data_IF_163737137183
#
_entry.id   IF_163737137183
#
_cell.length_a   1.000
_cell.length_b   1.000
_cell.length_c   1.000
_cell.angle_alpha   90.00
_cell.angle_beta   90.00
_cell.angle_gamma   90.00
#
_symmetry.space_group_name_H-M   'P 1'
#
loop_
_entity.id
_entity.type
_entity.pdbx_description
1 polymer ?
#
# COMPACT_ATOMS: atom_id res chain seq x y z
N UNK A 1 3.30 3.83 -7.57
CA UNK A 1 4.03 4.65 -6.17
C UNK A 1 4.07 5.72 -6.52
N UNK A 2 3.46 6.04 -5.39
CA UNK A 2 3.13 7.69 -4.63
C UNK A 2 4.56 7.95 -4.24
N UNK A 3 5.19 9.35 -4.52
CA UNK A 3 6.16 9.95 -4.01
C UNK A 3 5.61 11.30 -3.41
N UNK A 4 6.61 11.49 -2.17
CA UNK A 4 6.57 12.67 -1.45
C UNK A 4 7.74 12.95 -1.04
N UNK A 5 8.60 13.97 -1.36
CA UNK A 5 9.99 14.09 0.02
C UNK A 5 10.44 12.63 0.30
N UNK A 6 11.66 11.89 -0.77
CA UNK A 6 11.51 10.76 0.08
C UNK A 6 13.13 10.24 -0.43
N UNK A 7 13.50 11.62 -0.84
CA UNK A 7 15.30 11.53 -1.19
C UNK A 7 15.78 10.02 -0.70
N UNK A 8 15.71 9.95 0.71
CA UNK A 8 16.55 9.25 1.38
C UNK A 8 16.60 7.98 0.95
N UNK A 9 15.56 7.27 0.94
CA UNK A 9 14.71 5.92 -0.15
C UNK A 9 14.41 5.77 -0.88
N UNK A 10 13.95 6.14 -1.70
CA UNK A 10 13.66 6.22 -3.06
C UNK A 10 14.23 5.36 -4.10
N UNK A 11 15.86 6.37 -4.38
CA UNK A 11 16.44 5.10 -5.47
C UNK A 11 16.72 3.34 -4.65
N UNK A 12 16.64 3.46 -3.64
CA UNK A 12 16.92 1.83 -3.43
C UNK A 12 15.27 1.06 -3.45
N UNK A 13 14.19 1.83 -3.19
CA UNK A 13 12.97 1.12 -3.79
C UNK A 13 12.93 1.16 -5.47
N UNK A 14 13.19 2.14 -6.24
CA UNK A 14 13.22 1.96 -7.57
C UNK A 14 13.79 0.64 -8.27
N UNK A 15 15.29 0.40 -7.43
CA UNK A 15 16.27 -0.76 -7.45
C UNK A 15 15.55 -1.64 -7.76
N UNK A 16 14.42 -2.03 -6.52
CA UNK A 16 14.09 -2.93 -5.96
C UNK A 16 12.98 -4.02 -7.23
N UNK A 17 12.35 -2.56 -7.73
CA UNK A 17 11.29 -3.10 -8.99
C UNK A 17 12.24 -3.39 -10.16
N UNK A 18 13.79 -2.46 -10.77
CA UNK A 18 14.53 -2.82 -11.59
C UNK A 18 14.84 -3.93 -11.54
N UNK A 19 15.09 -4.66 -10.47
CA UNK A 19 15.53 -5.81 -9.75
C UNK A 19 14.88 -7.33 -10.13
N UNK A 20 13.54 -6.72 -10.07
CA UNK A 20 12.89 -7.72 -10.51
C UNK A 20 12.87 -8.80 -11.20
N UNK A 21 12.92 -10.26 -10.98
CA UNK A 21 12.83 -11.28 -11.92
C UNK A 21 11.93 -11.85 -12.98
N UNK A 22 10.86 -11.23 -12.62
CA UNK A 22 9.54 -10.73 -13.66
C UNK A 22 9.87 -9.83 -14.78
N UNK A 23 9.97 -9.40 -15.76
CA UNK A 23 10.79 -8.18 -16.77
C UNK A 23 9.36 -7.82 -17.23
N UNK A 24 8.16 -8.28 -17.62
CA UNK A 24 7.26 -7.33 -18.21
C UNK A 24 6.51 -6.70 -17.12
N UNK A 25 6.86 -5.49 -16.38
CA UNK A 25 6.38 -4.57 -15.82
C UNK A 25 6.73 -3.01 -16.43
N UNK A 26 5.78 -2.18 -15.81
CA UNK A 26 6.03 -0.74 -15.76
C UNK A 26 6.05 -0.47 -14.43
N UNK A 27 6.70 0.82 -14.14
CA UNK A 27 6.98 1.57 -13.28
C UNK A 27 6.09 2.62 -13.41
N UNK A 28 5.11 3.22 -13.03
CA UNK A 28 3.98 4.43 -13.05
C UNK A 28 4.84 5.47 -11.65
N UNK A 29 5.37 5.97 -11.47
CA UNK A 29 5.90 6.96 -9.88
C UNK A 29 4.76 8.37 -9.93
N UNK A 30 3.92 8.76 -9.35
CA UNK A 30 3.42 9.82 -9.23
C UNK A 30 3.87 10.68 -8.66
N UNK A 31 4.96 11.70 -8.13
CA UNK A 31 5.58 12.75 -7.50
C UNK A 31 4.59 13.86 -7.13
N UNK A 32 4.37 14.19 -5.65
CA UNK A 32 2.82 14.83 -5.03
C UNK A 32 3.48 16.00 -4.80
N UNK A 33 4.41 16.81 -5.68
CA UNK A 33 5.27 17.97 -5.59
C UNK A 33 6.14 17.74 -4.48
N UNK A 34 7.17 17.37 -4.75
CA UNK A 34 8.00 16.94 -3.88
C UNK A 34 9.64 18.16 -3.97
N UNK A 35 10.46 17.90 -2.79
CA UNK A 35 11.90 18.89 -3.21
C UNK A 35 12.64 18.39 -4.09
N UNK A 36 13.04 19.16 -4.46
CA UNK A 36 14.49 19.12 -5.32
C UNK A 36 15.32 18.67 -5.12
N UNK A 37 15.72 17.88 -4.16
CA UNK A 37 16.73 16.76 -3.77
C UNK A 37 15.90 15.31 -4.31
N UNK A 38 14.60 14.84 -3.97
CA UNK A 38 13.72 14.03 -4.53
C UNK A 38 12.95 14.33 -6.02
N UNK A 39 13.47 15.50 -6.52
CA UNK A 39 13.12 15.70 -7.65
C UNK A 39 14.54 15.27 -8.44
N UNK A 40 15.88 15.43 -7.98
CA UNK A 40 17.26 15.12 -8.51
C UNK A 40 17.28 13.83 -9.04
N UNK A 41 16.60 12.67 -7.89
CA UNK A 41 16.54 11.37 -7.93
C UNK A 41 16.01 11.27 -9.09
N UNK A 42 14.76 11.43 -9.28
CA UNK A 42 13.43 11.03 -10.24
C UNK A 42 13.95 11.20 -11.55
N UNK A 43 14.62 12.64 -11.62
CA UNK A 43 15.17 12.65 -13.05
C UNK A 43 16.08 11.87 -13.18
N UNK A 44 17.22 11.19 -12.63
CA UNK A 44 17.66 9.84 -12.93
C UNK A 44 17.40 9.08 -13.31
N UNK A 45 16.23 8.75 -13.04
CA UNK A 45 15.46 7.50 -13.43
C UNK A 45 14.50 8.14 -14.74
N UNK A 46 14.72 9.39 -15.55
CA UNK A 46 13.90 9.07 -16.77
C UNK A 46 14.45 8.89 -18.13
N UNK A 47 15.38 8.06 -17.82
CA UNK A 47 15.53 7.51 -19.49
C UNK A 47 15.39 6.27 -19.52
N UNK A 48 14.94 5.39 -18.02
CA UNK A 48 14.36 4.19 -18.24
C UNK A 48 13.49 3.72 -18.69
N UNK A 49 13.23 3.23 -19.76
CA UNK A 49 11.52 3.16 -21.33
C UNK A 49 10.40 2.53 -20.01
N UNK A 50 11.11 1.63 -19.10
CA UNK A 50 10.03 1.18 -18.51
C UNK A 50 9.21 2.16 -16.58
N UNK A 51 10.26 3.02 -16.67
CA UNK A 51 9.33 4.25 -15.57
C UNK A 51 8.97 5.81 -16.46
N UNK A 52 7.52 5.12 -16.01
CA UNK A 52 6.81 6.57 -16.46
C UNK A 52 7.22 7.73 -14.95
N UNK A 53 7.02 9.00 -14.93
CA UNK A 53 7.24 9.76 -13.93
C UNK A 53 6.05 11.21 -14.40
N UNK A 54 5.33 10.96 -14.06
CA UNK A 54 4.78 12.27 -13.82
C UNK A 54 4.62 13.27 -12.00
N UNK A 55 4.84 14.34 -12.31
CA UNK A 55 4.47 15.43 -11.40
C UNK A 55 3.29 16.17 -11.31
N UNK A 56 2.96 16.22 -10.10
CA UNK A 56 2.20 17.35 -9.73
C UNK A 56 2.30 18.50 -9.36
N UNK A 57 1.28 19.52 -9.34
CA UNK A 57 1.53 21.05 -9.52
C UNK A 57 1.62 21.24 -7.81
N UNK A 58 0.87 20.48 -7.43
CA UNK A 58 0.20 20.66 -5.86
C UNK A 58 0.21 19.07 -4.84
N UNK A 59 0.19 19.57 -3.50
CA UNK A 59 0.40 18.03 -2.81
C UNK A 59 -1.33 17.69 -2.98
N UNK A 60 -1.55 15.97 -3.25
CA UNK A 60 -2.88 16.02 -3.20
C UNK A 60 -3.28 14.57 -2.63
N UNK A 61 -1.63 14.41 -1.63
CA UNK A 61 -1.95 12.78 -0.83
C UNK A 61 -1.73 11.39 -1.66
N UNK A 62 -0.93 10.50 -1.18
CA UNK A 62 -1.35 9.27 -1.42
C UNK A 62 -2.26 8.99 -2.11
N UNK A 63 -3.07 8.99 -1.42
CA UNK A 63 -4.24 8.27 -2.33
C UNK A 63 -4.88 8.76 -3.50
N UNK A 64 -4.59 9.81 -3.54
CA UNK A 64 -4.78 10.50 -5.14
C UNK A 64 -3.57 10.23 -6.19
N UNK A 65 -2.35 9.83 -5.44
CA UNK A 65 -1.27 9.53 -6.42
C UNK A 65 -1.78 8.27 -6.84
N UNK A 66 -2.21 7.20 -5.93
CA UNK A 66 -1.84 5.98 -6.18
C UNK A 66 -3.31 5.73 -7.00
N UNK A 67 -4.58 6.57 -7.29
CA UNK A 67 -5.46 6.40 -8.47
C UNK A 67 -4.78 6.77 -9.57
N UNK A 68 -4.43 8.06 -9.57
CA UNK A 68 -4.21 9.04 -10.42
C UNK A 68 -2.99 7.64 -11.61
N UNK A 69 -1.75 7.09 -10.51
CA UNK A 69 -0.63 6.37 -11.60
C UNK A 69 -2.00 5.48 -11.77
N UNK A 70 -2.84 4.87 -11.07
CA UNK A 70 -3.27 3.72 -11.90
C UNK A 70 -4.18 3.52 -12.92
N UNK A 71 -4.64 4.95 -13.25
CA UNK A 71 -5.50 4.99 -13.89
C UNK A 71 -4.26 5.56 -15.60
N UNK A 72 -3.04 5.63 -15.32
CA UNK A 72 -2.45 5.78 -16.41
C UNK A 72 -1.57 4.07 -16.44
N UNK A 73 -2.12 3.35 -15.79
CA UNK A 73 -1.26 2.35 -16.50
C UNK A 73 -2.66 1.16 -17.53
N UNK A 74 -1.53 0.91 -18.42
CA UNK A 74 -2.71 -0.28 -19.10
C UNK A 74 -2.74 -1.58 -18.86
N UNK A 75 -2.17 -2.08 -18.01
CA UNK A 75 -1.50 -3.44 -17.14
C UNK A 75 -3.00 -3.63 -16.69
N UNK A 76 -3.30 -5.11 -16.74
CA UNK A 76 -4.33 -5.71 -16.29
C UNK A 76 -4.09 -6.12 -14.81
N UNK A 77 -2.59 -6.43 -14.26
CA UNK A 77 -2.53 -6.00 -12.51
C UNK A 77 -1.89 -5.17 -11.95
N UNK A 78 -1.78 -4.56 -11.08
CA UNK A 78 -1.48 -3.52 -10.40
C UNK A 78 -1.17 -3.78 -9.37
N UNK A 79 0.71 -3.49 -9.16
CA UNK A 79 0.76 -3.78 -7.23
C UNK A 79 1.53 -2.03 -7.11
N UNK A 80 1.22 -2.35 -5.85
CA UNK A 80 1.20 -0.80 -4.96
C UNK A 80 2.41 -0.97 -4.22
N UNK A 81 3.24 0.17 -4.62
CA UNK A 81 4.44 0.28 -3.43
C UNK A 81 5.05 1.45 -2.89
N UNK A 82 5.31 1.61 -1.81
CA UNK A 82 5.71 3.08 -0.90
C UNK A 82 6.95 3.02 -1.45
N UNK A 83 7.19 4.65 -1.53
CA UNK A 83 8.44 4.92 -1.79
C UNK A 83 9.70 4.88 -0.82
N UNK A 84 9.39 4.34 0.18
CA UNK A 84 10.33 3.75 1.03
C UNK A 84 10.47 2.38 1.40
N UNK A 85 9.58 1.59 0.61
CA UNK A 85 9.63 -0.05 0.81
C UNK A 85 10.65 -0.56 -0.18
N UNK A 86 11.05 -1.73 0.32
CA UNK A 86 11.94 -2.38 -0.73
C UNK A 86 10.98 -3.86 -0.96
N UNK A 87 10.89 -4.33 -2.48
CA UNK A 87 10.47 -5.18 -2.58
C UNK A 87 11.34 -6.80 -2.95
N UNK A 88 11.10 -8.05 -2.33
CA UNK A 88 11.83 -9.53 -2.87
C UNK A 88 11.96 -9.51 -3.95
N UNK A 89 13.39 -9.61 -4.52
CA UNK A 89 13.67 -10.17 -6.12
C UNK A 89 12.64 -11.05 -7.00
N UNK A 90 11.79 -11.78 -6.34
CA UNK A 90 10.92 -12.41 -7.01
C UNK A 90 9.06 -12.05 -6.36
N UNK A 91 9.10 -11.24 -6.44
CA UNK A 91 7.95 -10.47 -5.88
C UNK A 91 6.74 -10.42 -6.41
N UNK A 92 7.11 -9.76 -7.75
CA UNK A 92 6.25 -9.96 -9.28
C UNK A 92 5.93 -11.15 -9.96
N UNK A 93 6.91 -11.87 -9.81
CA UNK A 93 6.95 -13.40 -10.02
C UNK A 93 6.00 -14.27 -9.30
N UNK A 94 6.01 -14.41 -8.10
CA UNK A 94 5.32 -15.37 -7.51
C UNK A 94 3.91 -14.60 -7.54
N UNK A 95 3.37 -13.48 -6.89
CA UNK A 95 2.54 -13.20 -6.91
C UNK A 95 1.31 -13.06 -7.80
N UNK A 96 1.85 -12.65 -8.91
CA UNK A 96 1.50 -12.43 -10.51
C UNK A 96 0.86 -14.37 -10.65
N UNK A 97 2.01 -15.00 -10.45
CA UNK A 97 1.44 -16.66 -10.61
C UNK A 97 0.74 -17.16 -10.09
N UNK A 98 0.49 -16.65 -8.51
CA UNK A 98 -0.69 -17.25 -7.58
C UNK A 98 -2.10 -16.40 -7.69
N UNK A 99 -1.56 -15.39 -8.47
CA UNK A 99 -2.93 -14.66 -8.96
C UNK A 99 -3.66 -14.95 -10.19
N UNK A 100 -2.96 -15.76 -10.90
CA UNK A 100 -3.14 -16.14 -12.58
C UNK A 100 -3.73 -17.69 -12.47
N UNK A 101 -2.94 -18.54 -11.30
CA UNK A 101 -3.19 -20.00 -10.99
C UNK A 101 -5.10 -20.50 -10.40
N UNK A 102 -4.69 -19.11 -9.43
CA UNK A 102 -5.74 -19.34 -8.35
C UNK A 102 -7.09 -18.69 -8.91
N UNK A 103 -7.40 -17.45 -9.89
CA UNK A 103 -8.13 -16.81 -10.82
C UNK A 103 -8.80 -15.86 -9.46
N UNK A 104 -7.56 -14.85 -8.82
CA UNK A 104 -7.58 -14.53 -7.63
C UNK A 104 -7.79 -12.97 -8.05
N UNK A 105 -8.46 -12.19 -7.76
CA UNK A 105 -8.55 -10.41 -8.26
C UNK A 105 -7.69 -9.44 -7.17
N UNK A 106 -7.36 -9.64 -6.25
CA UNK A 106 -6.51 -9.02 -5.08
C UNK A 106 -5.75 -10.17 -4.04
N UNK A 107 -4.38 -10.13 -4.08
CA UNK A 107 -3.15 -10.81 -3.17
C UNK A 107 -2.75 -9.72 -2.67
N UNK A 108 -2.10 -10.33 -1.24
CA UNK A 108 -1.16 -9.62 -0.84
C UNK A 108 -0.32 -10.50 -0.40
N UNK A 109 0.61 -10.29 0.36
CA UNK A 109 1.91 -11.13 0.67
C UNK A 109 1.81 -10.63 2.59
N UNK A 110 3.14 -11.77 3.14
CA UNK A 110 3.47 -11.42 4.42
C UNK A 110 5.08 -10.46 3.82
N UNK A 111 5.20 -9.72 5.10
CA UNK A 111 6.37 -9.06 4.97
C UNK A 111 7.19 -8.66 6.41
N UNK A 112 8.10 -8.36 5.92
CA UNK A 112 8.63 -7.97 7.63
C UNK A 112 9.34 -6.23 7.46
N UNK A 113 8.79 -5.97 8.56
CA UNK A 113 8.99 -4.51 9.10
C UNK A 113 10.66 -4.77 9.21
N UNK A 114 11.42 -3.46 8.87
CA UNK A 114 13.01 -2.84 9.49
C UNK A 114 12.75 -1.38 9.14
N UNK A 115 14.35 -1.69 10.44
CA UNK A 115 14.31 0.00 10.81
C UNK A 115 15.97 0.13 11.15
N UNK A 116 16.59 1.23 10.32
CA UNK A 116 18.14 1.10 10.26
C UNK A 116 18.90 0.24 9.80
N UNK A 117 18.48 -0.55 8.86
CA UNK A 117 19.17 -1.99 8.13
C UNK A 117 18.60 -3.55 8.91
N UNK A 118 18.17 -3.27 10.24
CA UNK A 118 17.67 -4.10 10.65
C UNK A 118 16.52 -4.75 11.16
N UNK A 119 16.13 -6.13 10.51
CA UNK A 119 14.98 -6.89 9.86
C UNK A 119 14.08 -6.95 11.38
N UNK A 120 13.00 -6.99 11.60
CA UNK A 120 12.35 -7.17 12.97
C UNK A 120 11.47 -8.66 12.44
N UNK A 121 10.18 -8.74 13.45
CA UNK A 121 9.33 -9.84 13.00
C UNK A 121 8.69 -9.92 12.32
N UNK A 122 9.11 -11.09 10.90
CA UNK A 122 8.01 -11.07 10.25
C UNK A 122 6.20 -10.89 10.75
N UNK A 123 5.58 -10.06 10.02
CA UNK A 123 4.31 -9.81 9.55
C UNK A 123 3.37 -10.68 9.06
N UNK A 124 2.86 -11.97 9.79
CA UNK A 124 1.68 -12.46 8.78
C UNK A 124 0.56 -12.85 8.78
N UNK A 125 -0.08 -12.25 7.58
CA UNK A 125 -1.27 -11.90 7.75
C UNK A 125 -2.14 -12.81 7.73
N UNK A 126 -3.57 -12.83 8.12
CA UNK A 126 -4.47 -13.82 7.83
C UNK A 126 -4.16 -14.21 6.72
N UNK A 127 -4.82 -15.71 6.02
CA UNK A 127 -4.53 -16.44 4.30
C UNK A 127 -5.64 -15.64 3.59
N UNK A 128 -6.86 -14.99 4.34
CA UNK A 128 -7.85 -14.40 3.25
C UNK A 128 -8.37 -13.05 4.96
N UNK A 129 -9.33 -12.25 3.19
CA UNK A 129 -9.71 -11.35 4.24
C UNK A 129 -10.86 -11.16 3.32
N UNK A 130 -12.38 -11.16 4.03
CA UNK A 130 -13.35 -10.16 3.38
C UNK A 130 -13.54 -8.69 4.01
N UNK A 131 -14.46 -7.92 3.55
CA UNK A 131 -14.32 -6.77 3.82
C UNK A 131 -14.54 -6.15 5.74
N UNK A 132 -15.51 -7.39 6.33
CA UNK A 132 -15.81 -7.12 7.76
C UNK A 132 -14.61 -7.96 8.81
N UNK A 133 -13.46 -9.08 8.14
CA UNK A 133 -12.63 -9.17 8.99
C UNK A 133 -11.71 -8.12 8.94
N UNK A 134 -11.51 -7.28 7.62
CA UNK A 134 -10.30 -6.04 7.56
C UNK A 134 -10.35 -5.40 8.12
N UNK A 135 -11.69 -4.43 8.37
CA UNK A 135 -12.06 -3.44 9.21
C UNK A 135 -11.62 -3.87 10.63
N UNK A 136 -11.75 -5.03 11.46
CA UNK A 136 -11.55 -5.29 12.19
C UNK A 136 -9.64 -6.06 12.34
N UNK A 137 -8.81 -6.22 11.31
CA UNK A 137 -7.75 -6.33 11.37
C UNK A 137 -6.89 -5.48 10.00
N UNK A 138 -6.07 -4.50 10.32
CA UNK A 138 -5.49 -4.16 9.00
C UNK A 138 -4.41 -4.02 8.81
N UNK A 139 -3.41 -5.35 8.83
CA UNK A 139 -2.12 -5.88 8.78
C UNK A 139 -1.84 -6.28 7.29
N UNK A 140 -2.74 -5.99 6.21
CA UNK A 140 -2.44 -5.87 5.04
C UNK A 140 -1.35 -4.12 4.52
N UNK A 141 -0.02 -4.42 4.58
CA UNK A 141 1.02 -3.93 3.79
C UNK A 141 0.02 -2.94 2.86
N UNK A 142 0.13 -1.84 2.13
CA UNK A 142 -0.39 -1.70 1.00
C UNK A 142 0.84 -1.71 0.05
N UNK A 143 2.05 -1.54 0.14
CA UNK A 143 3.02 -2.45 -0.86
C UNK A 143 3.17 -3.86 -0.68
N UNK A 144 2.28 -4.60 -0.46
CA UNK A 144 2.25 -6.02 -0.46
C UNK A 144 1.04 -6.31 -1.45
N UNK A 145 0.56 -5.05 -1.62
CA UNK A 145 -1.09 -5.70 -2.84
C UNK A 145 -0.81 -5.74 -4.08
N UNK A 146 -1.28 -6.62 -4.69
CA UNK A 146 -1.72 -7.23 -6.32
C UNK A 146 -2.96 -7.52 -6.64
N UNK A 147 -3.40 -6.54 -7.41
CA UNK A 147 -5.03 -5.92 -7.43
C UNK A 147 -5.06 -6.33 -9.18
N UNK A 148 -6.52 -6.66 -9.55
CA UNK A 148 -6.95 -6.40 -10.83
C UNK A 148 -7.54 -5.18 -10.93
N UNK A 149 -6.86 -4.48 -12.21
CA UNK A 149 -6.80 -3.23 -12.17
C UNK A 149 -8.21 -2.32 -12.54
N UNK A 150 -9.36 -3.40 -13.14
CA UNK A 150 -10.71 -3.41 -13.11
C UNK A 150 -11.35 -2.92 -11.89
N UNK A 151 -10.97 -3.54 -10.82
CA UNK A 151 -11.43 -3.33 -9.57
C UNK A 151 -10.95 -1.68 -8.58
N UNK A 152 -9.76 -1.02 -9.55
CA UNK A 152 -9.90 0.44 -9.31
C UNK A 152 -10.35 1.60 -10.03
N UNK A 153 -11.22 0.97 -10.88
CA UNK A 153 -11.89 1.81 -12.16
C UNK A 153 -13.28 2.61 -11.29
N UNK A 154 -13.52 2.54 -10.27
CA UNK A 154 -14.78 3.01 -9.63
C UNK A 154 -14.11 3.21 -8.32
N UNK A 155 -13.04 3.47 -7.80
CA UNK A 155 -12.59 3.76 -6.21
C UNK A 155 -12.79 5.37 -6.57
N UNK A 156 -14.07 5.96 -5.40
CA UNK A 156 -13.43 7.15 -4.75
C UNK A 156 -12.69 7.55 -3.91
N UNK A 157 -11.88 8.64 -3.68
CA UNK A 157 -10.89 9.79 -3.41
C UNK A 157 -11.64 9.72 -2.19
N UNK A 158 -11.02 9.37 -0.44
CA UNK A 158 -11.62 9.99 0.62
C UNK A 158 -10.97 11.21 0.48
N UNK A 159 -11.24 12.50 1.16
CA UNK A 159 -10.87 13.17 1.58
C UNK A 159 -10.35 13.79 3.11
N UNK A 160 -9.33 12.56 3.39
CA UNK A 160 -8.81 12.46 4.52
C UNK A 160 -7.05 12.50 4.43
N UNK A 161 -6.05 13.33 5.22
CA UNK A 161 -4.76 13.48 5.55
C UNK A 161 -4.12 11.70 5.75
N UNK A 162 -4.91 10.96 6.34
CA UNK A 162 -4.66 9.74 6.32
C UNK A 162 -5.28 8.40 6.51
N UNK A 163 -4.74 7.21 6.36
CA UNK A 163 -5.71 5.96 6.08
C UNK A 163 -6.77 6.42 4.66
N UNK A 164 -6.22 6.90 3.38
CA UNK A 164 -6.78 6.53 2.25
C UNK A 164 -6.50 4.98 1.69
N UNK A 165 -5.67 4.81 2.41
CA UNK A 165 -4.63 3.11 1.43
C UNK A 165 -6.02 2.40 2.42
N UNK A 166 -6.05 2.36 3.51
CA UNK A 166 -7.29 1.96 4.42
C UNK A 166 -8.97 1.68 4.32
N UNK A 167 -9.28 3.04 2.89
CA UNK A 167 -10.16 3.31 2.66
C UNK A 167 -10.56 2.42 1.04
N UNK A 168 -9.06 2.48 0.34
CA UNK A 168 -9.00 1.99 -0.82
C UNK A 168 -9.50 0.70 -0.56
N UNK A 169 -8.88 0.06 0.34
CA UNK A 169 -8.63 -1.80 0.67
C UNK A 169 -10.72 -1.90 0.62
N UNK A 170 -11.01 -0.84 1.74
CA UNK A 170 -12.51 -1.22 2.13
C UNK A 170 -12.97 -1.43 0.98
N UNK A 171 -12.87 -0.43 0.32
CA UNK A 171 -14.03 -0.06 -1.44
C UNK A 171 -13.90 -1.12 -2.24
N UNK A 172 -12.39 -1.46 -2.10
CA UNK A 172 -12.02 -3.06 -3.08
C UNK A 172 -12.67 -4.39 -2.52
N UNK A 173 -12.42 -4.64 -1.15
CA UNK A 173 -13.46 -5.72 -0.41
C UNK A 173 -14.75 -5.75 -0.27
N UNK A 174 -15.44 -4.59 -0.68
CA UNK A 174 -16.74 -4.69 -1.03
C UNK A 174 -16.99 -5.37 -2.50
N UNK A 175 -16.73 -4.99 -3.32
CA UNK A 175 -16.79 -6.02 -4.76
C UNK A 175 -16.67 -7.16 -4.87
N UNK A 176 -15.89 -8.23 -3.68
CA UNK A 176 -15.10 -8.94 -4.31
C UNK A 176 -15.05 -9.55 -2.27
N UNK A 177 -15.61 -10.96 -2.63
CA UNK A 177 -15.39 -12.38 -1.99
C UNK A 177 -14.38 -12.26 -0.94
N UNK A 178 -13.14 -12.36 -1.56
CA UNK A 178 -11.77 -12.33 -0.52
C UNK A 178 -10.44 -11.64 -1.22
N UNK A 179 -9.64 -11.10 -0.64
CA UNK A 179 -8.74 -11.13 -0.62
C UNK A 179 -7.64 -11.99 -0.28
N UNK A 180 -6.52 -12.90 -0.80
CA UNK A 180 -5.70 -13.82 -0.49
C UNK A 180 -4.69 -13.53 -0.73
N UNK A 181 -3.95 -14.42 0.64
CA UNK A 181 -2.57 -14.06 1.63
C UNK A 181 -1.67 -15.08 0.20
N UNK A 182 -0.55 -14.65 0.02
CA UNK A 182 0.41 -15.76 -0.59
C UNK A 182 1.47 -15.49 0.45
N UNK A 183 1.64 -16.88 1.04
CA UNK A 183 1.89 -16.87 2.49
C UNK A 183 3.03 -16.95 2.47
N UNK A 184 4.31 -15.97 1.31
CA UNK A 184 6.08 -15.51 1.08
C UNK A 184 5.90 -14.63 1.54
N UNK A 185 7.37 -13.83 2.50
CA UNK A 185 7.68 -12.61 2.82
C UNK A 185 8.29 -12.02 1.33
N UNK A 186 8.14 -11.23 0.64
CA UNK A 186 7.91 -10.55 -0.30
C UNK A 186 8.40 -8.86 -0.35
N UNK A 187 8.13 -8.63 1.24
CA UNK A 187 8.73 -7.12 1.06
C UNK A 187 8.86 -6.76 2.30
N UNK A 188 9.83 -6.19 2.41
CA UNK A 188 10.29 -5.18 3.38
C UNK A 188 9.64 -3.61 3.76
N UNK A 189 9.33 -3.67 4.91
CA UNK A 189 8.45 -2.84 5.21
C UNK A 189 9.19 -1.66 6.23
N UNK A 190 9.47 -0.42 5.80
CA UNK A 190 10.15 0.42 6.00
C UNK A 190 9.41 1.23 7.23
N UNK A 191 9.95 0.90 8.55
CA UNK A 191 9.43 2.19 9.81
C UNK A 191 10.78 3.25 9.75
N UNK A 192 9.38 4.43 9.59
CA UNK A 192 10.03 5.53 9.58
C UNK A 192 10.35 6.17 11.18
N UNK A 193 10.81 7.46 11.71
CA UNK A 193 10.42 7.62 13.17
C UNK A 193 9.39 8.57 13.13
N UNK A 194 9.25 8.99 11.58
CA UNK A 194 8.57 10.60 11.65
C UNK A 194 7.27 10.13 11.00
N UNK A 195 6.49 8.82 11.05
CA UNK A 195 5.32 8.14 10.42
C UNK A 195 4.54 8.93 10.63
N UNK A 196 3.09 9.18 10.09
CA UNK A 196 2.62 9.75 10.40
C UNK A 196 0.86 8.78 11.20
N UNK A 197 1.69 7.19 10.87
CA UNK A 197 1.12 6.34 11.69
C UNK A 197 1.33 6.60 13.21
N UNK A 198 2.31 7.15 13.96
CA UNK A 198 2.85 7.79 14.99
C UNK A 198 1.56 8.38 16.39
N UNK A 199 0.87 8.48 15.78
CA UNK A 199 0.29 9.36 16.68
C UNK A 199 -1.41 8.74 16.95
N UNK A 200 -1.44 7.98 17.88
CA UNK A 200 -2.79 6.54 18.20
C UNK A 200 -4.00 7.42 18.54
N UNK A 201 -3.86 8.64 18.70
CA UNK A 201 -5.39 9.61 19.18
C UNK A 201 -5.97 9.70 17.69
N UNK A 202 -5.19 10.39 16.85
CA UNK A 202 -5.77 11.36 15.69
C UNK A 202 -5.75 9.88 14.58
N UNK A 203 -4.95 8.45 14.69
CA UNK A 203 -5.01 7.27 14.12
C UNK A 203 -6.73 6.94 14.32
N UNK A 204 -7.08 6.45 15.62
CA UNK A 204 -8.12 6.27 15.96
C UNK A 204 -9.20 7.04 15.41
N UNK A 205 -9.50 8.65 15.81
CA UNK A 205 -10.14 9.59 15.20
C UNK A 205 -10.12 9.47 13.60
N UNK A 206 -9.56 9.24 13.02
CA UNK A 206 -9.48 9.29 11.50
C UNK A 206 -9.97 7.80 11.04
N UNK A 207 -9.53 6.88 11.52
CA UNK A 207 -10.32 5.22 11.23
C UNK A 207 -11.67 5.48 11.53
N UNK A 208 -12.21 5.82 12.60
CA UNK A 208 -14.09 6.73 12.86
C UNK A 208 -14.42 7.33 11.79
N UNK A 209 -13.52 7.73 11.67
CA UNK A 209 -14.46 9.15 10.75
C UNK A 209 -14.85 8.25 9.15
N UNK A 210 -13.86 7.60 8.52
CA UNK A 210 -13.47 6.67 7.55
C UNK A 210 -14.66 5.50 7.54
N UNK A 211 -15.20 4.97 8.83
CA UNK A 211 -15.85 4.16 8.85
C UNK A 211 -17.15 4.18 9.50
N UNK A 212 -17.77 5.89 9.77
CA UNK A 212 -18.78 6.50 9.61
C UNK A 212 -19.26 7.10 8.27
N UNK A 213 -18.47 7.77 8.12
CA UNK A 213 -18.64 8.65 6.76
C UNK A 213 -18.47 8.16 5.66
N UNK A 214 -17.44 7.32 5.17
CA UNK A 214 -17.16 7.10 3.88
C UNK A 214 -17.55 5.48 3.93
N UNK A 215 -17.49 4.29 5.35
CA UNK A 215 -17.88 3.21 4.73
C UNK A 215 -19.32 2.66 5.07
N UNK A 216 -20.10 3.80 5.54
CA UNK A 216 -21.35 4.37 6.00
C UNK A 216 -21.56 3.01 7.19
N UNK A 217 -20.71 2.63 7.82
CA UNK A 217 -20.73 1.48 8.83
C UNK A 217 -21.45 1.84 10.22
N UNK A 218 -22.22 1.23 10.68
CA UNK A 218 -23.63 1.12 12.06
C UNK A 218 -22.47 1.79 13.11
N UNK A 219 -22.78 2.56 14.40
CA UNK A 219 -22.30 3.17 15.26
C UNK A 219 -21.39 1.89 16.10
N UNK A 220 -22.22 0.71 15.83
CA UNK A 220 -21.59 -0.51 16.76
C UNK A 220 -20.66 -1.45 15.98
N UNK A 221 -21.02 -1.81 14.94
CA UNK A 221 -19.52 -2.04 13.82
C UNK A 221 -18.26 -1.14 13.90
N UNK A 222 -18.57 0.33 13.74
CA UNK A 222 -17.27 1.27 14.13
C UNK A 222 -16.70 1.20 14.89
N UNK A 223 -17.41 0.64 15.91
CA UNK A 223 -16.77 0.85 17.78
C UNK A 223 -15.94 -0.69 17.77
N UNK A 224 -16.53 -1.87 17.67
CA UNK A 224 -16.02 -2.92 17.55
C UNK A 224 -14.57 -2.99 16.37
N UNK A 225 -15.15 -2.14 15.35
CA UNK A 225 -13.58 -2.24 14.31
C UNK A 225 -12.52 -1.61 14.93
N UNK A 226 -12.54 -0.38 15.61
CA UNK A 226 -11.74 0.43 16.57
C UNK A 226 -10.94 -0.67 17.59
N UNK A 227 -12.27 -0.94 18.09
CA UNK A 227 -11.17 -2.05 19.31
C UNK A 227 -10.31 -3.11 19.19
N UNK A 228 -10.96 -3.63 17.62
CA UNK A 228 -10.12 -4.76 17.58
C UNK A 228 -9.05 -5.26 16.57
N UNK A 229 -8.82 -3.28 15.78
CA UNK A 229 -7.40 -2.54 15.36
C UNK A 229 -6.73 -2.59 16.20
N UNK A 230 -6.95 -1.66 17.90
CA UNK A 230 -6.23 -1.55 18.47
C UNK A 230 -5.81 -2.52 19.12
N UNK A 231 -6.24 -3.56 19.50
CA UNK A 231 -6.12 -5.28 19.92
C UNK A 231 -4.77 -5.97 18.66
N UNK A 232 -5.43 -5.56 17.74
CA UNK A 232 -3.97 -6.60 16.75
C UNK A 232 -3.12 -5.08 16.27
N UNK A 233 -3.14 -4.31 16.69
CA UNK A 233 -1.70 -3.44 16.76
C UNK A 233 -1.01 -3.66 17.80
N UNK A 234 -1.43 -4.15 19.28
CA UNK A 234 -0.90 -3.78 20.11
C UNK A 234 -0.09 -5.72 19.67
N UNK A 235 -0.72 -6.54 19.78
CA UNK A 235 -0.41 -7.99 19.26
C UNK A 235 0.65 -7.38 18.30
N UNK A 236 0.97 -6.89 17.27
CA UNK A 236 1.47 -6.70 16.10
C UNK A 236 2.83 -5.88 16.57
N UNK A 237 3.06 -4.68 17.20
CA UNK A 237 4.01 -4.18 17.57
C UNK A 237 4.46 -4.09 18.95
N UNK A 238 3.79 -4.70 19.59
CA UNK A 238 3.92 -4.81 21.24
C UNK A 238 3.46 -3.09 21.67
N UNK A 239 3.07 -3.15 23.07
CA UNK A 239 2.74 -2.00 23.99
C UNK A 239 3.85 -0.84 24.05
N UNK A 240 3.87 -0.03 23.30
CA UNK A 240 4.94 0.70 22.85
C UNK A 240 4.28 2.25 23.68
#
# INVERSE_FOLDING_TARGET
>A
MPNYNSHLYLKETINSIINQSYKSWELIIVDDNSDLKTIKILKSFKNFKKIKIYFLKKNKGDGYCRIYGSRKSKSKFIAFIDSDDVWEKDKLKIQLNFMKKNKFNFTYTNYTPFKNKTLLKEIKPPKKFNFYSFIKNTTIATSSIMIQRELLKSIKLCKSPNFEDYFLKCQILKKIKFAHCVKKNLLKYRIKENSLSKNKFRNIFWLWKINRNFNKLSLFTSLISLVFISFNSIKKYGLK
#
